data_IF_272680958817
#
_entry.id   IF_272680958817
#
_cell.length_a   1.000
_cell.length_b   1.000
_cell.length_c   1.000
_cell.angle_alpha   90.00
_cell.angle_beta   90.00
_cell.angle_gamma   90.00
#
_symmetry.space_group_name_H-M   'P 1'
#
loop_
_entity.id
_entity.type
_entity.pdbx_description
1 polymer ?
#
# COMPACT_ATOMS: atom_id res chain seq x y z
N UNK A 1 -21.39 93.46 -43.90
CA UNK A 1 -21.74 92.66 -45.15
C UNK A 1 -20.85 91.15 -44.36
N UNK A 2 -21.33 89.94 -44.37
CA UNK A 2 -21.01 89.33 -43.40
C UNK A 2 -20.15 87.96 -44.22
N UNK A 3 -19.82 87.07 -43.38
CA UNK A 3 -18.18 86.04 -43.40
C UNK A 3 -19.14 84.50 -43.38
N UNK A 4 -18.99 84.04 -44.10
CA UNK A 4 -19.79 82.59 -43.99
C UNK A 4 -18.00 81.85 -43.05
N UNK A 5 -18.75 80.88 -41.52
CA UNK A 5 -17.72 80.55 -41.39
C UNK A 5 -18.15 78.81 -41.36
N UNK A 6 -17.47 78.39 -42.29
CA UNK A 6 -17.70 76.86 -42.29
C UNK A 6 -16.86 75.97 -40.84
N UNK A 7 -17.41 75.28 -40.22
CA UNK A 7 -17.38 74.53 -39.65
C UNK A 7 -17.17 73.08 -39.91
N UNK A 8 -15.83 72.60 -40.02
CA UNK A 8 -15.15 70.85 -40.30
C UNK A 8 -15.64 70.41 -38.91
N UNK A 9 -16.57 69.42 -39.05
CA UNK A 9 -16.27 68.33 -38.18
C UNK A 9 -15.04 67.61 -38.40
N UNK A 10 -14.66 66.84 -37.30
CA UNK A 10 -13.88 65.72 -37.33
C UNK A 10 -14.80 64.54 -36.80
N UNK A 11 -14.14 63.31 -37.80
CA UNK A 11 -14.71 62.50 -37.19
C UNK A 11 -13.94 61.72 -36.66
N UNK A 12 -14.38 61.59 -35.47
CA UNK A 12 -13.07 60.52 -34.72
C UNK A 12 -13.72 58.82 -34.95
N UNK A 13 -12.92 58.08 -35.77
CA UNK A 13 -13.13 56.21 -35.72
C UNK A 13 -12.36 56.07 -34.50
N UNK A 14 -13.30 55.53 -33.74
CA UNK A 14 -12.96 54.30 -32.31
C UNK A 14 -12.51 53.17 -32.70
N UNK A 15 -11.18 52.80 -33.19
CA UNK A 15 -10.82 51.58 -33.24
C UNK A 15 -10.97 50.87 -32.00
N UNK A 16 -12.27 49.83 -31.56
CA UNK A 16 -12.54 49.44 -30.44
C UNK A 16 -11.33 48.06 -30.32
N UNK A 17 -9.89 47.95 -30.20
CA UNK A 17 -9.30 46.96 -30.33
C UNK A 17 -10.25 45.66 -29.28
N UNK A 18 -10.83 44.65 -29.97
CA UNK A 18 -10.90 43.36 -29.28
C UNK A 18 -9.72 42.89 -29.07
N UNK A 19 -8.95 42.84 -27.30
CA UNK A 19 -7.76 42.35 -27.45
C UNK A 19 -8.72 40.73 -26.93
N UNK A 20 -8.53 39.81 -27.77
CA UNK A 20 -8.69 38.32 -27.82
C UNK A 20 -7.71 38.26 -26.89
N UNK A 21 -7.79 37.88 -25.28
CA UNK A 21 -7.10 36.92 -24.66
C UNK A 21 -7.04 35.53 -24.70
N UNK A 22 -6.40 35.04 -25.58
CA UNK A 22 -6.15 33.36 -25.78
C UNK A 22 -5.86 32.85 -24.10
N UNK A 23 -6.79 31.96 -23.81
CA UNK A 23 -6.36 31.52 -22.68
C UNK A 23 -4.48 31.01 -22.33
N UNK A 24 -4.25 31.58 -21.86
CA UNK A 24 -2.63 31.11 -21.63
C UNK A 24 -2.80 29.72 -21.10
N UNK A 25 -2.51 28.77 -22.18
CA UNK A 25 -2.37 27.23 -22.53
C UNK A 25 -1.29 27.19 -20.96
N UNK A 26 -1.29 26.47 -20.31
CA UNK A 26 -0.64 26.29 -19.26
C UNK A 26 0.27 25.58 -19.88
N UNK A 27 2.26 25.74 -20.03
CA UNK A 27 2.74 24.79 -20.54
C UNK A 27 3.26 24.03 -19.62
N UNK A 28 3.38 22.77 -20.78
CA UNK A 28 3.01 21.14 -20.57
C UNK A 28 4.41 21.07 -19.82
N UNK A 29 4.73 20.70 -18.64
CA UNK A 29 5.78 20.35 -18.46
C UNK A 29 6.36 19.10 -17.77
N UNK A 30 7.39 18.35 -18.39
CA UNK A 30 7.76 16.93 -18.15
C UNK A 30 8.92 15.93 -17.45
N UNK A 31 9.20 15.78 -16.79
CA UNK A 31 10.66 14.94 -16.36
C UNK A 31 10.90 13.31 -17.17
N UNK A 32 11.82 13.02 -17.61
CA UNK A 32 12.07 11.77 -18.06
C UNK A 32 11.25 10.69 -17.61
N UNK A 33 10.27 9.88 -18.64
CA UNK A 33 8.82 9.07 -18.24
C UNK A 33 7.69 9.85 -18.23
N UNK A 34 7.45 10.81 -19.41
CA UNK A 34 6.42 11.34 -19.12
C UNK A 34 6.20 12.12 -20.80
N UNK A 35 5.85 12.10 -20.94
CA UNK A 35 5.34 13.19 -22.66
C UNK A 35 3.71 13.03 -22.60
N UNK A 36 3.35 13.88 -24.25
CA UNK A 36 2.27 13.99 -24.32
C UNK A 36 1.05 12.91 -24.59
N UNK A 37 1.93 11.70 -24.75
CA UNK A 37 0.94 10.39 -25.41
C UNK A 37 1.28 8.91 -23.90
N UNK A 38 2.10 9.60 -23.49
CA UNK A 38 2.62 8.53 -22.47
C UNK A 38 3.17 8.57 -21.05
N UNK A 39 2.74 7.64 -19.91
CA UNK A 39 3.26 7.87 -18.82
C UNK A 39 4.08 6.80 -18.04
N UNK A 40 5.59 6.30 -18.15
CA UNK A 40 5.92 5.34 -17.64
C UNK A 40 6.20 5.25 -16.52
N UNK A 41 5.43 3.99 -16.01
CA UNK A 41 5.84 3.75 -14.23
C UNK A 41 6.36 2.08 -14.31
N UNK A 42 7.31 2.59 -13.48
CA UNK A 42 8.15 1.00 -13.23
C UNK A 42 7.49 0.63 -11.50
N UNK A 43 7.79 -0.89 -11.71
CA UNK A 43 7.48 -1.69 -10.97
C UNK A 43 8.09 -2.74 -10.50
N UNK A 44 8.47 -3.01 -9.02
CA UNK A 44 9.16 -4.05 -8.85
C UNK A 44 8.69 -4.75 -7.61
N UNK A 45 8.75 -6.02 -8.57
CA UNK A 45 7.63 -7.27 -7.46
C UNK A 45 8.44 -8.91 -7.76
N UNK A 46 8.34 -9.45 -6.50
CA UNK A 46 8.60 -11.27 -6.30
C UNK A 46 7.84 -11.41 -7.07
N UNK A 47 7.82 -11.78 -8.39
CA UNK A 47 7.08 -12.86 -9.11
C UNK A 47 7.47 -14.29 -8.78
N UNK A 48 8.83 -14.80 -8.49
CA UNK A 48 9.30 -15.63 -8.30
C UNK A 48 9.93 -15.71 -6.19
N UNK A 49 10.52 -16.17 -6.71
CA UNK A 49 11.33 -16.84 -5.15
C UNK A 49 10.77 -16.84 -3.88
N UNK A 50 10.75 -16.44 -2.45
CA UNK A 50 9.98 -17.13 -1.20
C UNK A 50 8.84 -16.30 -1.38
N UNK A 51 8.93 -15.21 -1.88
CA UNK A 51 7.74 -14.10 -1.43
C UNK A 51 6.57 -14.16 -2.71
N UNK A 52 7.17 -15.27 -3.44
CA UNK A 52 6.15 -15.23 -4.75
C UNK A 52 4.79 -14.96 -4.87
N UNK A 53 3.93 -15.47 -3.86
CA UNK A 53 2.37 -15.33 -3.78
C UNK A 53 1.81 -13.91 -3.89
N UNK A 54 3.15 -12.99 -3.43
CA UNK A 54 2.38 -11.78 -3.41
C UNK A 54 2.74 -10.85 -5.07
N UNK A 55 3.42 -11.50 -6.27
CA UNK A 55 3.62 -11.40 -7.76
C UNK A 55 1.97 -11.09 -8.09
N UNK A 56 0.74 -11.91 -7.50
CA UNK A 56 -0.65 -11.63 -8.29
C UNK A 56 -0.90 -9.68 -7.89
N UNK A 57 -0.12 -9.31 -6.75
CA UNK A 57 -0.17 -7.73 -6.95
C UNK A 57 0.00 -7.03 -8.07
N UNK A 58 1.05 -7.09 -8.33
CA UNK A 58 1.80 -6.32 -9.49
C UNK A 58 0.85 -6.89 -11.04
N UNK A 59 0.33 -8.21 -11.39
CA UNK A 59 -0.47 -8.65 -12.08
C UNK A 59 -1.91 -7.80 -12.34
N UNK A 60 -2.14 -7.46 -11.07
CA UNK A 60 -3.67 -6.64 -10.96
C UNK A 60 -3.20 -5.16 -11.24
N UNK A 61 -2.23 -4.74 -11.09
CA UNK A 61 -1.38 -4.01 -11.09
C UNK A 61 -1.94 -3.14 -12.46
N UNK A 62 -1.13 -4.13 -13.43
CA UNK A 62 -1.00 -4.12 -14.84
C UNK A 62 -2.37 -4.16 -15.54
N UNK A 63 -3.40 -4.71 -15.11
CA UNK A 63 -4.60 -5.24 -15.14
C UNK A 63 -5.42 -4.15 -15.37
N UNK A 64 -4.79 -2.85 -14.56
CA UNK A 64 -5.63 -2.25 -13.49
C UNK A 64 -4.87 -0.90 -14.67
N UNK A 65 -3.85 -0.80 -15.18
CA UNK A 65 -3.43 0.31 -15.88
C UNK A 65 -3.71 -0.15 -17.72
N UNK A 66 -3.90 -1.56 -18.14
CA UNK A 66 -4.72 -2.14 -19.16
C UNK A 66 -5.88 -1.23 -19.11
N UNK A 67 -6.92 -1.25 -17.87
CA UNK A 67 -8.11 -0.68 -18.45
C UNK A 67 -8.06 0.53 -18.23
N UNK A 68 -7.18 1.15 -17.45
CA UNK A 68 -7.46 3.09 -17.36
C UNK A 68 -6.89 3.18 -19.00
N UNK A 69 -6.16 2.32 -20.03
CA UNK A 69 -5.63 2.78 -21.12
C UNK A 69 -7.00 2.35 -22.17
N UNK A 70 -7.51 1.40 -22.19
CA UNK A 70 -8.78 1.19 -22.52
C UNK A 70 -9.95 2.15 -22.92
N UNK A 71 -9.76 2.93 -21.50
CA UNK A 71 -10.71 4.19 -21.42
C UNK A 71 -9.99 5.78 -21.67
N UNK A 72 -9.50 5.28 -22.53
CA UNK A 72 -8.39 7.10 -23.17
C UNK A 72 -7.56 7.27 -22.19
N UNK A 73 -6.60 6.98 -20.81
CA UNK A 73 -5.58 6.61 -20.24
C UNK A 73 -5.98 7.70 -18.92
N UNK A 74 -4.65 8.19 -18.59
CA UNK A 74 -5.13 9.33 -17.60
C UNK A 74 -4.53 10.94 -18.51
N UNK A 75 -5.57 11.46 -18.47
CA UNK A 75 -5.45 13.01 -19.20
C UNK A 75 -5.03 12.79 -20.52
N UNK A 76 -5.58 12.01 -21.24
CA UNK A 76 -5.17 11.87 -22.52
C UNK A 76 -4.05 10.53 -23.13
N UNK A 77 -2.98 10.88 -22.13
CA UNK A 77 -2.11 9.77 -21.89
C UNK A 77 -2.25 8.29 -21.54
N UNK A 78 -1.94 7.52 -22.29
CA UNK A 78 -1.48 5.77 -22.20
C UNK A 78 -0.39 5.37 -20.97
N UNK A 79 -1.05 4.95 -19.60
CA UNK A 79 0.61 4.28 -18.69
C UNK A 79 1.45 3.04 -19.37
N UNK A 80 2.23 3.31 -19.28
CA UNK A 80 3.26 2.13 -19.57
C UNK A 80 3.86 1.59 -18.37
N UNK A 81 3.43 0.39 -18.14
CA UNK A 81 3.68 0.22 -16.43
C UNK A 81 4.41 -0.92 -17.04
N UNK A 82 5.63 -0.96 -16.70
CA UNK A 82 7.17 -1.76 -16.36
C UNK A 82 7.63 -2.73 -15.29
N UNK A 83 7.33 -3.62 -14.94
CA UNK A 83 7.27 -4.49 -13.88
C UNK A 83 8.31 -5.17 -14.57
N UNK A 84 9.26 -5.53 -13.39
CA UNK A 84 10.23 -6.74 -12.64
C UNK A 84 10.21 -6.89 -11.68
N UNK A 85 10.62 -8.60 -12.42
CA UNK A 85 11.46 -9.89 -11.03
C UNK A 85 12.12 -9.17 -10.05
N UNK A 86 12.09 -9.16 -8.65
CA UNK A 86 13.14 -9.01 -7.94
C UNK A 86 13.40 -10.66 -7.22
N UNK A 87 12.72 -11.16 -7.59
CA UNK A 87 12.16 -12.18 -5.93
C UNK A 87 12.95 -12.24 -4.63
N UNK A 88 12.53 -11.25 -4.71
CA UNK A 88 12.31 -10.90 -3.15
C UNK A 88 13.64 -10.45 -2.89
N UNK A 89 14.72 -10.06 -3.50
CA UNK A 89 16.29 -10.49 -3.32
C UNK A 89 16.72 -8.74 -3.56
N UNK A 90 16.96 -7.93 -2.47
CA UNK A 90 17.65 -6.57 -2.48
C UNK A 90 18.58 -6.61 -3.30
N UNK A 91 19.55 -7.40 -3.38
CA UNK A 91 20.61 -7.30 -4.86
C UNK A 91 19.90 -6.81 -5.87
N UNK A 92 18.68 -7.77 -6.47
CA UNK A 92 18.00 -7.38 -7.14
C UNK A 92 17.58 -6.54 -7.43
N UNK A 93 16.68 -6.31 -6.78
CA UNK A 93 15.99 -4.60 -6.53
C UNK A 93 16.98 -3.85 -6.73
N UNK A 94 17.87 -3.84 -6.66
CA UNK A 94 18.97 -2.74 -7.00
C UNK A 94 19.04 -2.24 -8.61
N UNK A 95 19.48 -3.83 -9.14
CA UNK A 95 19.68 -4.09 -10.11
C UNK A 95 18.53 -3.21 -10.90
N UNK A 96 16.94 -3.97 -10.92
CA UNK A 96 16.31 -3.65 -11.77
C UNK A 96 15.42 -2.28 -11.20
N UNK A 97 15.89 -1.56 -10.25
CA UNK A 97 15.57 -0.25 -9.99
C UNK A 97 16.24 0.96 -11.11
N UNK A 98 17.61 0.05 -11.04
CA UNK A 98 18.79 1.08 -11.84
C UNK A 98 18.10 0.94 -13.35
N UNK A 99 18.04 -0.49 -13.53
CA UNK A 99 17.29 -0.29 -15.12
C UNK A 99 15.91 0.51 -15.40
N UNK A 100 15.45 0.74 -14.31
CA UNK A 100 13.94 1.32 -14.59
C UNK A 100 14.22 2.82 -14.58
N UNK A 101 14.65 3.33 -14.01
CA UNK A 101 15.56 4.59 -13.83
C UNK A 101 16.42 4.86 -14.91
N UNK A 102 17.78 3.99 -15.17
CA UNK A 102 18.41 5.03 -16.14
C UNK A 102 18.55 3.98 -17.46
N UNK A 103 18.17 3.24 -17.76
CA UNK A 103 17.58 2.41 -19.22
C UNK A 103 16.26 2.71 -19.43
N UNK A 104 14.98 2.30 -18.75
CA UNK A 104 13.82 2.82 -19.34
C UNK A 104 13.14 3.78 -18.87
N UNK A 105 13.53 5.24 -18.56
CA UNK A 105 13.89 6.17 -18.01
C UNK A 105 12.34 6.29 -17.65
N UNK A 106 11.68 5.78 -16.57
CA UNK A 106 10.85 6.32 -16.01
C UNK A 106 10.38 7.05 -15.23
N UNK A 107 8.97 7.52 -15.07
CA UNK A 107 8.73 8.81 -14.11
C UNK A 107 8.83 8.48 -13.11
N UNK A 108 8.32 7.41 -12.52
CA UNK A 108 8.46 7.11 -10.91
C UNK A 108 8.77 5.19 -10.71
N UNK A 109 8.97 5.17 -9.71
CA UNK A 109 8.79 3.65 -9.29
C UNK A 109 7.90 3.52 -8.24
N UNK A 110 6.23 2.60 -8.61
CA UNK A 110 5.37 2.71 -7.92
C UNK A 110 5.21 0.93 -7.64
N UNK A 111 4.77 1.32 -6.08
CA UNK A 111 4.69 -0.33 -5.53
C UNK A 111 5.26 -1.08 -5.62
N UNK A 112 6.86 -0.91 -5.72
CA UNK A 112 7.60 -1.52 -4.67
C UNK A 112 7.75 -2.50 -4.02
N UNK A 113 7.85 -3.57 -4.02
CA UNK A 113 7.24 -5.01 -2.92
C UNK A 113 8.36 -5.10 -1.64
N UNK A 114 8.35 -5.23 -0.88
CA UNK A 114 8.82 -5.69 0.62
C UNK A 114 9.77 -4.84 0.96
N UNK A 115 9.71 -5.08 2.19
CA UNK A 115 10.97 -3.99 3.47
C UNK A 115 12.11 -3.97 3.05
N UNK A 116 12.75 -5.48 2.98
CA UNK A 116 14.33 -5.08 2.29
C UNK A 116 14.63 -4.74 0.91
N UNK A 117 13.78 -4.78 -0.17
CA UNK A 117 13.96 -4.41 -1.32
C UNK A 117 13.67 -3.03 -1.92
N UNK A 118 12.62 -2.37 -1.01
CA UNK A 118 12.60 -1.01 -0.55
C UNK A 118 13.68 -0.22 0.07
N UNK A 119 14.39 -0.90 0.77
CA UNK A 119 15.06 -0.42 2.08
C UNK A 119 16.48 -0.25 1.22
N UNK A 120 16.81 -1.06 0.12
CA UNK A 120 18.09 -1.01 -0.43
C UNK A 120 18.01 -0.14 -1.65
N UNK A 121 16.60 0.06 -2.33
CA UNK A 121 17.03 1.09 -2.97
C UNK A 121 16.86 2.58 -2.62
N UNK A 122 16.16 2.60 -1.70
CA UNK A 122 15.93 4.18 -0.87
C UNK A 122 16.39 5.65 -1.22
N UNK A 123 17.70 4.97 -0.56
CA UNK A 123 18.80 5.85 -0.89
C UNK A 123 19.37 6.29 -2.28
N UNK A 124 19.24 5.27 -3.01
CA UNK A 124 19.65 5.45 -4.78
C UNK A 124 18.40 6.64 -5.44
N UNK A 125 17.14 6.28 -4.82
CA UNK A 125 16.17 6.83 -5.47
C UNK A 125 15.75 8.26 -4.97
N UNK A 126 16.09 8.28 -3.90
CA UNK A 126 16.21 9.66 -3.36
C UNK A 126 17.50 10.35 -3.11
N UNK A 127 18.90 10.17 -3.85
CA UNK A 127 19.54 11.06 -4.73
C UNK A 127 19.69 10.82 -6.01
N UNK A 128 18.73 10.27 -6.67
CA UNK A 128 18.57 10.72 -8.01
C UNK A 128 17.24 11.05 -8.09
N UNK A 129 16.54 11.63 -7.17
CA UNK A 129 15.12 12.13 -7.06
C UNK A 129 14.22 11.48 -8.12
N UNK A 130 13.76 10.88 -7.50
CA UNK A 130 13.29 9.38 -8.61
C UNK A 130 11.94 9.26 -7.83
N UNK A 131 10.77 9.01 -7.40
CA UNK A 131 9.56 9.12 -6.15
C UNK A 131 9.36 7.28 -6.37
N UNK A 132 9.87 6.97 -5.33
CA UNK A 132 9.71 5.89 -4.97
C UNK A 132 8.65 5.65 -4.11
N UNK A 133 7.29 5.62 -4.45
CA UNK A 133 5.85 6.10 -4.53
C UNK A 133 4.75 4.76 -4.36
N UNK A 134 4.00 4.86 -2.96
CA UNK A 134 3.13 3.78 -2.19
C UNK A 134 4.04 2.39 -2.29
N UNK A 135 4.75 2.61 -1.45
CA UNK A 135 5.38 1.17 -1.51
C UNK A 135 4.86 0.36 -0.75
N UNK A 136 5.24 -0.94 -1.47
CA UNK A 136 4.27 -2.23 -0.99
C UNK A 136 5.52 -2.75 0.23
N UNK A 137 4.73 -2.11 1.32
CA UNK A 137 5.52 -2.30 2.58
C UNK A 137 4.92 -1.28 4.07
N UNK A 138 4.20 -1.80 5.24
CA UNK A 138 4.24 -1.05 6.05
C UNK A 138 5.29 -0.59 6.84
N UNK A 139 6.60 -1.01 6.26
CA UNK A 139 7.89 -0.33 7.03
C UNK A 139 7.79 1.02 7.64
N UNK A 140 8.05 1.56 8.93
CA UNK A 140 7.72 2.71 9.03
C UNK A 140 8.47 3.83 8.89
N UNK A 141 9.84 3.46 8.57
CA UNK A 141 10.93 4.44 7.51
C UNK A 141 11.02 4.72 6.40
N UNK A 142 9.14 4.70 5.93
CA UNK A 142 8.88 4.79 4.78
C UNK A 142 7.96 6.10 4.73
N UNK A 143 7.82 6.63 5.93
CA UNK A 143 7.20 7.69 5.81
C UNK A 143 7.44 8.72 6.68
N UNK A 144 9.30 8.81 6.45
CA UNK A 144 10.07 9.81 6.81
C UNK A 144 10.44 10.83 5.53
N UNK A 145 9.77 11.16 5.96
CA UNK A 145 9.54 12.72 5.12
C UNK A 145 10.50 13.34 4.50
N UNK A 146 11.27 13.83 6.31
CA UNK A 146 12.87 14.40 6.69
C UNK A 146 13.43 14.17 5.68
N UNK A 147 13.64 12.72 5.34
CA UNK A 147 15.38 12.47 5.27
C UNK A 147 15.16 11.83 3.40
N UNK A 148 14.04 11.25 3.70
CA UNK A 148 13.57 10.32 2.63
C UNK A 148 12.37 10.91 1.98
N UNK A 149 12.25 12.38 1.01
CA UNK A 149 11.71 13.21 0.72
C UNK A 149 11.15 12.35 -0.78
N UNK A 150 11.73 11.09 -1.15
CA UNK A 150 11.11 10.65 -2.58
C UNK A 150 10.54 9.25 -2.30
N UNK A 151 10.21 9.00 -0.97
CA UNK A 151 9.85 7.93 -0.36
C UNK A 151 8.84 8.02 0.30
N UNK A 152 7.51 7.36 -0.42
CA UNK A 152 6.49 7.44 0.42
C UNK A 152 5.24 6.03 0.58
N UNK A 153 5.48 5.40 1.81
CA UNK A 153 4.70 4.29 1.96
C UNK A 153 2.78 4.76 1.55
N UNK A 154 1.78 3.39 1.47
CA UNK A 154 0.68 3.92 1.27
C UNK A 154 -0.23 3.30 2.36
N UNK A 155 0.20 1.84 2.67
CA UNK A 155 -0.86 0.49 3.42
C UNK A 155 -0.23 1.24 5.20
N UNK A 156 -1.34 0.78 6.06
CA UNK A 156 -1.06 1.37 7.58
C UNK A 156 0.44 0.50 7.96
N UNK A 157 1.27 1.73 8.46
CA UNK A 157 2.36 1.27 8.79
C UNK A 157 2.05 -0.08 10.20
N UNK A 158 3.81 -0.58 10.21
CA UNK A 158 3.86 -1.78 10.80
C UNK A 158 3.70 -1.70 12.54
N UNK A 159 4.54 -0.10 12.68
CA UNK A 159 3.82 -0.09 14.38
C UNK A 159 2.59 0.03 14.56
N UNK A 160 2.07 0.79 13.95
CA UNK A 160 0.66 0.94 13.85
C UNK A 160 -0.34 -0.49 13.85
N UNK A 161 -0.06 -1.15 12.96
CA UNK A 161 -1.07 -2.11 13.01
C UNK A 161 -0.22 -3.42 14.84
N UNK A 162 0.66 -3.00 15.14
CA UNK A 162 1.40 -3.48 16.32
C UNK A 162 0.24 -2.72 17.71
N UNK A 163 0.55 -1.38 17.44
CA UNK A 163 -0.13 -0.94 18.46
C UNK A 163 -1.89 -0.79 18.44
N UNK A 164 -2.09 -1.21 17.23
CA UNK A 164 -4.02 -1.87 17.09
C UNK A 164 -4.23 -3.22 17.88
N UNK A 165 -3.43 -3.91 17.62
CA UNK A 165 -3.23 -5.24 18.85
C UNK A 165 -3.29 -5.24 20.08
N UNK A 166 -2.35 -4.67 20.40
CA UNK A 166 -1.61 -4.29 21.48
C UNK A 166 -3.11 -3.81 22.70
N UNK A 167 -3.76 -2.48 21.77
CA UNK A 167 -4.94 -2.47 22.58
C UNK A 167 -5.93 -3.38 22.47
N UNK A 168 -6.27 -3.89 21.84
CA UNK A 168 -7.08 -4.82 21.92
C UNK A 168 -6.90 -5.83 23.09
N UNK A 169 -5.46 -6.35 22.84
CA UNK A 169 -4.93 -7.50 24.01
C UNK A 169 -4.78 -6.80 25.48
N UNK A 170 -4.35 -5.99 25.44
CA UNK A 170 -4.81 -5.00 27.32
C UNK A 170 -5.94 -4.69 27.85
N UNK A 171 -7.13 -4.98 26.61
CA UNK A 171 -8.40 -4.64 27.16
C UNK A 171 -9.25 -6.04 27.20
N UNK A 172 -9.06 -7.25 26.15
CA UNK A 172 -9.79 -8.54 26.08
C UNK A 172 -8.79 -9.44 26.92
N UNK A 173 -7.36 -9.42 27.43
CA UNK A 173 -6.48 -10.37 27.78
C UNK A 173 -5.49 -9.80 28.72
N UNK A 174 -6.01 -8.95 29.41
CA UNK A 174 -4.51 -8.37 30.34
C UNK A 174 -3.90 -9.28 31.05
N UNK A 175 -3.80 -10.34 31.41
CA UNK A 175 -3.28 -11.42 31.85
C UNK A 175 -2.44 -12.32 31.34
N UNK A 176 -2.55 -12.08 29.50
CA UNK A 176 -2.23 -13.11 27.98
C UNK A 176 -0.46 -13.12 28.43
N UNK A 177 -0.36 -14.18 28.06
CA UNK A 177 1.26 -14.51 28.00
C UNK A 177 1.18 -14.86 26.55
N UNK A 178 2.44 -13.87 25.79
CA UNK A 178 1.98 -13.43 24.40
C UNK A 178 3.29 -14.23 23.88
N UNK A 179 3.24 -15.33 23.02
CA UNK A 179 4.68 -15.48 22.14
C UNK A 179 4.60 -15.20 20.78
N UNK A 180 5.70 -14.40 19.94
CA UNK A 180 6.06 -14.17 18.62
C UNK A 180 6.68 -14.22 18.24
N UNK A 181 5.86 -14.93 16.88
CA UNK A 181 6.76 -15.25 15.60
C UNK A 181 6.84 -14.07 14.50
N UNK A 182 8.38 -13.65 14.15
CA UNK A 182 8.66 -12.52 13.55
C UNK A 182 9.66 -12.99 12.42
N UNK A 183 9.39 -12.26 11.05
CA UNK A 183 10.17 -12.45 9.63
C UNK A 183 11.51 -11.53 10.59
N UNK A 184 12.77 -11.95 10.43
CA UNK A 184 13.91 -11.27 10.78
C UNK A 184 14.86 -10.28 10.33
N UNK A 185 13.56 -9.19 9.41
CA UNK A 185 14.01 -8.05 9.04
C UNK A 185 13.47 -6.74 9.67
N UNK A 186 13.29 -5.74 9.15
CA UNK A 186 13.55 -4.80 9.30
C UNK A 186 11.25 -4.41 9.09
N UNK A 187 10.93 -5.55 8.87
CA UNK A 187 9.33 -5.33 8.93
C UNK A 187 9.12 -6.07 10.06
N UNK A 188 9.67 -7.37 10.46
CA UNK A 188 9.40 -8.00 11.84
C UNK A 188 9.80 -7.28 12.75
N UNK A 189 10.98 -6.88 12.64
CA UNK A 189 11.17 -5.15 14.01
C UNK A 189 10.30 -4.90 14.04
N UNK A 190 9.96 -3.79 13.39
CA UNK A 190 8.91 -2.64 13.04
C UNK A 190 7.42 -3.17 13.66
N UNK A 191 7.18 -4.08 13.56
CA UNK A 191 5.80 -5.08 13.89
C UNK A 191 6.19 -5.33 15.47
N UNK A 192 7.27 -5.73 15.60
CA UNK A 192 7.31 -6.76 17.14
C UNK A 192 7.49 -4.90 18.14
N UNK A 193 8.09 -4.04 17.51
CA UNK A 193 8.44 -2.67 18.26
C UNK A 193 6.76 -2.06 18.63
N UNK A 194 6.21 -2.27 17.50
CA UNK A 194 4.54 -1.62 17.24
C UNK A 194 3.48 -1.88 18.53
N UNK A 195 4.17 -3.57 18.92
CA UNK A 195 3.07 -4.44 19.66
C UNK A 195 3.74 -4.19 21.06
N UNK A 196 5.17 -3.70 21.65
CA UNK A 196 5.84 -3.83 22.89
C UNK A 196 5.08 -1.90 23.04
N UNK A 197 5.44 -1.23 21.96
CA UNK A 197 4.98 0.57 22.35
C UNK A 197 3.59 0.30 22.58
N UNK A 198 2.59 -0.59 22.14
CA UNK A 198 1.15 -0.82 22.25
C UNK A 198 1.03 -0.64 23.77
N UNK A 199 1.76 -2.16 24.28
CA UNK A 199 1.86 -3.14 25.70
C UNK A 199 1.55 -1.97 26.22
N UNK A 200 3.01 -1.05 26.58
CA UNK A 200 3.82 -0.30 26.97
C UNK A 200 4.18 -0.89 28.90
N UNK A 201 3.49 0.11 29.78
CA UNK A 201 3.84 -0.86 31.33
C UNK A 201 3.40 -2.43 30.94
N UNK A 202 3.02 -3.43 30.69
CA UNK A 202 2.60 -4.36 30.22
C UNK A 202 3.34 -5.74 29.42
N UNK A 203 4.39 -4.87 28.48
CA UNK A 203 5.28 -5.68 27.84
C UNK A 203 6.10 -6.60 28.00
N UNK A 204 6.21 -6.99 29.51
CA UNK A 204 6.70 -8.02 29.97
C UNK A 204 5.50 -9.49 29.93
N UNK A 205 4.28 -8.69 29.25
CA UNK A 205 3.68 -10.27 28.57
C UNK A 205 4.20 -10.48 27.62
N UNK A 206 4.97 -10.22 26.99
CA UNK A 206 6.20 -10.62 25.81
C UNK A 206 6.74 -11.82 26.97
N UNK A 207 6.25 -13.55 26.65
CA UNK A 207 7.45 -14.30 27.12
C UNK A 207 8.81 -15.25 26.43
N UNK A 208 8.05 -14.68 24.89
CA UNK A 208 8.51 -15.70 24.57
C UNK A 208 8.64 -14.75 22.91
N UNK A 209 9.94 -15.17 22.17
CA UNK A 209 10.16 -14.66 20.41
C UNK A 209 10.90 -15.50 19.84
N UNK A 210 10.59 -15.98 18.65
CA UNK A 210 11.65 -16.43 17.68
C UNK A 210 11.35 -15.57 16.01
N UNK A 211 12.59 -15.75 16.08
CA UNK A 211 12.52 -15.02 13.83
C UNK A 211 12.97 -15.90 13.14
N UNK A 212 12.40 -15.66 11.93
CA UNK A 212 12.91 -16.81 11.08
C UNK A 212 13.56 -15.70 9.70
N UNK A 213 14.26 -16.42 8.73
CA UNK A 213 14.91 -15.87 7.46
C UNK A 213 13.17 -16.39 6.78
N UNK A 214 12.71 -15.91 5.26
CA UNK A 214 11.78 -15.63 4.34
C UNK A 214 12.36 -17.07 3.09
N UNK A 215 13.84 -17.11 3.61
CA UNK A 215 14.40 -18.54 3.18
C UNK A 215 14.15 -19.69 3.25
N UNK A 216 13.80 -19.62 5.28
CA UNK A 216 13.81 -20.51 5.79
C UNK A 216 12.91 -21.87 5.01
N UNK A 217 13.06 -23.19 4.72
CA UNK A 217 12.36 -24.14 4.12
C UNK A 217 11.49 -25.11 5.21
N UNK A 218 11.63 -24.71 6.49
CA UNK A 218 11.12 -24.86 7.61
C UNK A 218 11.15 -24.09 9.02
N UNK A 219 9.82 -23.67 9.34
CA UNK A 219 10.38 -22.81 10.70
C UNK A 219 9.38 -23.49 12.03
N UNK A 220 9.42 -24.78 11.55
CA UNK A 220 8.80 -26.12 13.03
C UNK A 220 9.60 -25.75 14.04
N UNK A 221 11.08 -25.29 13.94
CA UNK A 221 11.48 -25.77 15.49
C UNK A 221 11.19 -24.64 16.47
N UNK A 222 11.28 -23.11 15.49
CA UNK A 222 10.85 -22.11 15.96
C UNK A 222 8.97 -22.15 16.63
N UNK A 223 8.70 -22.55 15.94
CA UNK A 223 6.94 -23.14 16.38
C UNK A 223 6.92 -23.53 17.65
N UNK A 224 7.31 -24.66 17.92
CA UNK A 224 7.55 -26.01 19.04
C UNK A 224 8.29 -24.80 20.21
N UNK A 225 9.39 -24.50 19.83
CA UNK A 225 9.82 -23.44 20.99
C UNK A 225 8.84 -22.28 21.64
N UNK A 226 8.11 -21.81 20.64
CA UNK A 226 7.09 -20.75 21.20
C UNK A 226 6.01 -21.73 21.99
N UNK A 227 5.24 -22.48 21.53
CA UNK A 227 4.41 -24.04 21.97
C UNK A 227 4.78 -23.32 23.47
N UNK A 228 6.09 -24.88 23.49
CA UNK A 228 6.55 -24.69 24.74
C UNK A 228 6.86 -23.80 25.76
N UNK A 229 6.91 -22.77 25.50
CA UNK A 229 6.84 -21.26 26.36
C UNK A 229 6.06 -20.99 27.39
N UNK A 230 4.67 -22.11 27.43
CA UNK A 230 3.09 -21.99 27.85
C UNK A 230 2.71 -20.97 27.67
N UNK A 231 2.64 -19.94 26.21
CA UNK A 231 1.71 -18.78 25.88
C UNK A 231 0.87 -19.30 25.43
N UNK A 232 -0.44 -18.32 25.92
CA UNK A 232 -1.60 -18.16 25.30
C UNK A 232 -2.47 -17.42 24.48
N UNK A 233 -1.43 -16.89 23.75
CA UNK A 233 -1.39 -15.68 22.78
C UNK A 233 -0.21 -16.03 21.47
N UNK A 234 -0.43 -16.07 20.73
CA UNK A 234 0.18 -16.33 19.87
C UNK A 234 0.18 -15.19 18.51
N UNK A 235 1.35 -14.59 18.00
CA UNK A 235 1.52 -13.75 16.72
C UNK A 235 1.93 -14.28 15.85
N UNK A 236 1.87 -14.01 14.68
CA UNK A 236 3.00 -14.87 13.57
C UNK A 236 3.04 -13.32 12.77
N UNK A 237 3.54 -13.35 12.51
CA UNK A 237 4.19 -11.74 11.61
C UNK A 237 5.17 -11.91 10.51
N UNK A 238 4.67 -12.50 9.76
CA UNK A 238 5.45 -13.67 8.73
C UNK A 238 5.04 -13.58 7.19
N UNK A 239 5.43 -13.67 6.26
CA UNK A 239 5.36 -13.41 4.63
C UNK A 239 4.38 -14.91 4.31
N UNK A 240 3.83 -14.30 3.70
CA UNK A 240 2.37 -15.79 3.29
C UNK A 240 2.98 -17.34 3.66
N UNK A 241 3.93 -17.17 2.99
CA UNK A 241 4.29 -18.84 3.29
C UNK A 241 5.18 -19.53 5.11
N UNK A 242 5.31 -18.48 5.44
CA UNK A 242 5.99 -18.58 6.58
C UNK A 242 4.56 -18.63 7.59
N UNK A 243 3.34 -17.82 7.24
CA UNK A 243 2.58 -17.65 8.12
C UNK A 243 1.46 -19.12 7.91
N UNK A 244 1.80 -19.73 6.93
CA UNK A 244 0.97 -20.72 6.28
C UNK A 244 1.39 -21.90 6.77
N UNK A 245 2.78 -22.53 7.10
CA UNK A 245 3.41 -22.92 7.84
C UNK A 245 3.51 -22.73 9.09
N UNK A 246 3.14 -21.49 9.69
CA UNK A 246 2.95 -21.40 11.34
C UNK A 246 1.26 -22.14 11.70
N UNK A 247 0.23 -21.54 10.64
CA UNK A 247 -0.44 -21.51 11.07
C UNK A 247 -0.94 -23.26 11.07
N UNK A 248 -0.25 -23.96 10.29
CA UNK A 248 -0.43 -25.54 10.19
C UNK A 248 0.28 -26.24 11.61
N UNK A 249 1.21 -25.53 11.59
CA UNK A 249 2.29 -26.23 12.50
C UNK A 249 1.55 -26.18 14.21
N UNK A 250 1.01 -24.75 14.13
CA UNK A 250 0.10 -24.40 15.43
C UNK A 250 -0.95 -25.31 15.61
N UNK A 251 -1.74 -25.81 14.76
CA UNK A 251 -2.46 -26.66 14.69
C UNK A 251 -2.26 -28.32 15.00
N UNK A 252 -0.83 -28.82 14.19
CA UNK A 252 -1.12 -30.38 14.19
C UNK A 252 -0.01 -30.20 15.52
N UNK A 253 0.37 -29.17 16.45
CA UNK A 253 0.64 -29.48 17.82
C UNK A 253 -1.20 -29.18 19.05
N UNK A 254 -1.99 -29.24 18.23
CA UNK A 254 -3.11 -29.24 18.86
C UNK A 254 -2.86 -27.84 19.74
N UNK A 255 -2.30 -26.99 19.88
CA UNK A 255 -2.23 -25.46 20.48
C UNK A 255 -2.85 -24.15 20.03
N UNK A 256 -3.55 -24.33 21.12
CA UNK A 256 -5.10 -23.29 20.72
C UNK A 256 -4.89 -22.04 21.34
N UNK A 257 -3.88 -20.93 20.98
CA UNK A 257 -3.67 -20.04 21.51
C UNK A 257 -4.65 -18.78 20.99
N UNK A 258 -4.76 -17.96 21.21
CA UNK A 258 -5.26 -16.44 20.40
C UNK A 258 -4.25 -15.92 19.68
N UNK A 259 -5.34 -16.41 18.47
CA UNK A 259 -3.88 -16.17 17.79
C UNK A 259 -4.05 -14.84 16.59
N UNK A 260 -3.39 -14.28 16.52
CA UNK A 260 -2.96 -13.01 15.80
C UNK A 260 -2.16 -13.40 14.51
N UNK A 261 -2.89 -12.67 13.38
CA UNK A 261 -1.82 -12.85 11.89
C UNK A 261 -1.70 -11.50 11.83
N UNK A 262 -0.67 -10.73 10.83
CA UNK A 262 -0.36 -9.95 10.06
C UNK A 262 -1.37 -9.32 9.21
N UNK A 263 -1.52 -8.34 8.66
CA UNK A 263 -2.77 -8.03 8.00
C UNK A 263 -2.33 -8.02 6.11
N UNK A 264 -0.79 -8.58 6.03
CA UNK A 264 -0.08 -8.64 4.76
C UNK A 264 -0.48 -10.50 4.69
N UNK A 265 -0.70 -11.47 5.61
CA UNK A 265 -0.95 -12.74 5.54
C UNK A 265 -2.49 -13.32 5.31
N UNK A 266 -3.54 -12.70 5.36
CA UNK A 266 -4.55 -12.31 5.35
C UNK A 266 -5.26 -13.18 4.61
N UNK A 267 -4.36 -13.74 3.17
CA UNK A 267 -5.38 -14.29 2.20
C UNK A 267 -6.04 -15.21 2.26
N UNK A 268 -7.24 -15.63 1.91
CA UNK A 268 -7.82 -17.29 2.12
C UNK A 268 -6.87 -17.88 1.34
N UNK A 269 -7.10 -17.31 -0.56
CA UNK A 269 -6.85 -18.34 -1.34
C UNK A 269 -4.94 -18.96 -1.08
N UNK A 270 -4.32 -17.71 -0.74
CA UNK A 270 -2.63 -18.25 -0.39
C UNK A 270 -2.19 -18.38 0.98
N UNK A 271 -2.68 -18.24 1.76
CA UNK A 271 -2.65 -18.48 3.31
C UNK A 271 -3.20 -19.20 4.33
N UNK A 272 -4.53 -18.93 4.05
CA UNK A 272 -5.25 -20.00 5.18
C UNK A 272 -5.85 -21.74 4.61
N UNK A 273 -6.07 -21.60 3.07
CA UNK A 273 -6.00 -22.55 2.29
C UNK A 273 -5.16 -23.60 2.55
N UNK A 274 -3.90 -23.20 2.01
CA UNK A 274 -3.14 -23.85 2.25
C UNK A 274 -2.84 -24.40 3.54
N UNK A 275 -2.60 -23.28 4.47
CA UNK A 275 -2.90 -23.79 6.31
C UNK A 275 -3.36 -24.96 6.83
N UNK A 276 -4.63 -24.82 5.95
CA UNK A 276 -5.79 -25.72 6.45
C UNK A 276 -6.59 -24.64 6.88
N UNK A 277 -7.92 -24.54 6.28
CA UNK A 277 -8.72 -23.60 6.90
C UNK A 277 -9.15 -24.50 8.69
N UNK A 278 -9.16 -25.82 8.90
CA UNK A 278 -10.00 -25.91 10.30
C UNK A 278 -8.93 -25.35 11.21
N UNK A 279 -7.60 -25.33 11.10
CA UNK A 279 -6.40 -25.15 11.44
C UNK A 279 -6.06 -23.28 11.81
N UNK A 280 -6.94 -22.77 10.72
CA UNK A 280 -7.24 -21.00 10.36
C UNK A 280 -8.60 -20.44 11.46
N UNK A 281 -9.10 -21.46 11.67
CA UNK A 281 -10.40 -20.97 12.60
C UNK A 281 -10.05 -19.94 13.73
N UNK A 282 -10.70 -19.22 13.99
CA UNK A 282 -10.50 -18.11 14.82
C UNK A 282 -9.12 -17.02 15.39
N UNK A 283 -8.65 -17.14 14.11
CA UNK A 283 -7.55 -16.46 13.69
C UNK A 283 -8.28 -14.93 13.30
N UNK A 284 -7.25 -13.74 14.49
CA UNK A 284 -7.64 -12.67 14.16
C UNK A 284 -6.62 -11.66 13.72
N UNK A 285 -7.33 -11.11 13.04
CA UNK A 285 -5.94 -10.04 12.20
C UNK A 285 -6.65 -8.48 11.79
N UNK A 286 -6.18 -7.69 11.22
CA UNK A 286 -6.64 -6.01 10.55
C UNK A 286 -7.08 -6.19 9.63
N UNK A 287 -7.69 -4.96 9.25
CA UNK A 287 -8.09 -4.95 7.68
C UNK A 287 -7.98 -3.26 7.23
N UNK A 288 -8.24 -2.76 6.32
CA UNK A 288 -8.96 -1.42 5.92
C UNK A 288 -9.08 -1.61 4.57
N UNK A 289 -9.21 -2.72 3.92
CA UNK A 289 -10.14 -3.06 2.37
C UNK A 289 -11.05 -4.15 2.83
N UNK A 290 -11.86 -4.24 1.74
CA UNK A 290 -13.13 -4.92 1.85
C UNK A 290 -12.82 -6.03 1.07
N UNK A 291 -12.79 -7.38 2.40
CA UNK A 291 -12.09 -8.68 2.42
C UNK A 291 -13.30 -9.21 0.86
N UNK A 292 -12.24 -9.93 -0.08
CA UNK A 292 -13.66 -10.53 -1.25
C UNK A 292 -13.96 -11.84 -0.87
N UNK A 293 -13.55 -12.50 -0.08
CA UNK A 293 -14.33 -13.49 0.88
C UNK A 293 -15.30 -13.32 1.70
N UNK A 294 -15.77 -12.43 2.35
CA UNK A 294 -16.67 -11.78 3.18
C UNK A 294 -17.97 -11.69 2.53
N UNK A 295 -18.77 -12.22 2.72
CA UNK A 295 -20.24 -12.08 2.09
C UNK A 295 -21.18 -10.81 2.45
N UNK A 296 -20.75 -10.07 3.48
CA UNK A 296 -21.40 -9.25 3.97
C UNK A 296 -21.16 -7.61 1.99
N UNK A 297 -20.07 -8.19 1.68
CA UNK A 297 -19.64 -7.13 0.33
C UNK A 297 -20.41 -8.00 -0.73
N UNK A 298 -20.80 -9.23 -0.95
CA UNK A 298 -21.21 -9.65 -1.99
C UNK A 298 -22.11 -9.47 -3.26
N UNK A 299 -22.50 -8.46 -2.76
CA UNK A 299 -23.41 -7.39 -3.52
C UNK A 299 -23.12 -5.64 -3.60
N UNK A 300 -21.89 -5.51 -2.72
CA UNK A 300 -21.49 -4.27 -3.21
C UNK A 300 -21.04 -3.59 -3.98
N UNK A 301 -21.64 -2.53 -4.09
CA UNK A 301 -21.27 -2.33 -5.85
C UNK A 301 -19.70 -2.37 -6.96
N UNK A 302 -19.03 -1.72 -5.55
CA UNK A 302 -17.66 -1.77 -5.51
C UNK A 302 -16.83 -2.89 -5.68
N UNK A 303 -17.80 -4.24 -5.08
CA UNK A 303 -16.92 -5.51 -5.35
C UNK A 303 -17.45 -5.88 -6.57
N UNK A 304 -18.79 -5.65 -6.44
CA UNK A 304 -19.15 -6.60 -8.15
C UNK A 304 -18.16 -5.22 -9.16
N UNK A 305 -18.27 -4.78 -9.26
CA UNK A 305 -17.03 -3.86 -10.34
C UNK A 305 -15.70 -4.21 -10.32
N UNK A 306 -15.25 -4.82 -9.09
CA UNK A 306 -13.72 -5.16 -8.91
C UNK A 306 -13.80 -6.56 -9.58
N UNK A 307 -15.13 -7.53 -9.44
CA UNK A 307 -15.01 -8.62 -9.78
C UNK A 307 -14.93 -9.12 -11.36
N UNK A 308 -15.88 -7.83 -11.85
CA UNK A 308 -15.97 -7.65 -13.84
C UNK A 308 -14.75 -7.28 -13.81
N UNK A 309 -13.71 -7.05 -12.72
CA UNK A 309 -12.72 -5.63 -13.84
C UNK A 309 -11.53 -7.26 -13.74
N UNK A 310 -11.70 -7.94 -12.80
CA UNK A 310 -10.97 -9.34 -12.90
C UNK A 310 -11.38 -9.98 -13.86
N UNK A 311 -12.44 -10.71 -13.85
CA UNK A 311 -12.53 -11.33 -15.19
C UNK A 311 -12.13 -11.11 -16.39
N UNK A 312 -12.39 -9.42 -16.54
CA UNK A 312 -11.77 -8.99 -17.73
C UNK A 312 -10.22 -8.80 -18.04
N UNK A 313 -9.90 -8.57 -16.76
CA UNK A 313 -8.24 -7.49 -17.17
C UNK A 313 -6.94 -8.76 -16.17
N UNK A 314 -7.69 -9.49 -15.41
CA UNK A 314 -7.04 -10.58 -14.80
C UNK A 314 -7.91 -12.03 -14.99
N UNK A 315 -8.34 -12.24 -15.85
CA UNK A 315 -9.07 -13.63 -15.61
C UNK A 315 -8.44 -15.02 -14.89
N UNK A 316 -7.28 -15.09 -14.89
CA UNK A 316 -6.73 -16.50 -13.95
C UNK A 316 -6.09 -15.33 -12.78
N UNK A 317 -6.51 -14.41 -12.18
CA UNK A 317 -6.70 -14.20 -10.94
C UNK A 317 -7.43 -14.64 -9.68
N UNK A 318 -7.33 -15.33 -8.77
CA UNK A 318 -7.93 -15.98 -7.93
C UNK A 318 -8.92 -14.64 -7.19
N UNK A 319 -9.87 -14.77 -7.34
CA UNK A 319 -10.97 -13.75 -6.46
C UNK A 319 -11.24 -13.54 -5.26
N UNK A 320 -10.56 -14.99 -4.36
CA UNK A 320 -10.58 -15.00 -3.24
C UNK A 320 -8.93 -14.38 -2.62
N UNK A 321 -8.49 -13.78 -3.14
CA UNK A 321 -7.23 -13.32 -2.71
C UNK A 321 -7.24 -12.08 -2.56
N UNK A 322 -7.06 -11.26 -1.05
CA UNK A 322 -7.35 -10.48 -1.25
C UNK A 322 -6.05 -9.65 -1.41
N UNK A 323 -4.72 -10.06 -1.97
CA UNK A 323 -3.92 -9.28 -2.39
C UNK A 323 -4.33 -8.66 -3.73
N UNK A 324 -5.45 -8.94 -4.53
CA UNK A 324 -6.02 -8.74 -6.01
C UNK A 324 -6.42 -6.91 -5.27
N UNK A 325 -7.21 -7.06 -4.53
CA UNK A 325 -8.50 -6.16 -4.12
C UNK A 325 -7.23 -4.96 -3.67
N UNK A 326 -5.84 -5.61 -2.80
CA UNK A 326 -4.70 -4.22 -2.51
C UNK A 326 -4.30 -4.01 -3.81
N UNK A 327 -3.46 -4.88 -4.70
CA UNK A 327 -3.20 -4.07 -6.04
C UNK A 327 -4.20 -2.93 -6.54
N UNK A 328 -5.57 -3.77 -6.95
CA UNK A 328 -6.41 -2.58 -7.75
C UNK A 328 -6.47 -1.23 -6.78
N UNK A 329 -6.77 -1.38 -5.29
CA UNK A 329 -6.71 -0.16 -4.80
C UNK A 329 -5.44 0.74 -4.61
N UNK A 330 -4.43 0.02 -4.80
CA UNK A 330 -3.04 1.08 -4.58
C UNK A 330 -2.70 1.67 -6.29
N UNK A 331 -3.69 1.34 -7.12
CA UNK A 331 -3.47 1.46 -8.89
C UNK A 331 -4.69 2.54 -8.56
N UNK A 332 -5.50 2.41 -8.20
CA UNK A 332 -6.80 3.62 -8.16
C UNK A 332 -5.98 4.70 -7.40
N UNK A 333 -5.53 4.62 -6.29
CA UNK A 333 -4.53 6.27 -5.73
C UNK A 333 -3.41 6.54 -6.45
N UNK A 334 -2.66 5.63 -7.17
CA UNK A 334 -1.57 5.95 -8.04
C UNK A 334 -2.13 6.55 -9.18
N UNK A 335 -3.31 6.56 -9.98
CA UNK A 335 -4.07 7.11 -10.91
C UNK A 335 -5.13 8.05 -10.66
N UNK A 336 -5.26 8.56 -9.11
CA UNK A 336 -5.83 9.78 -9.02
C UNK A 336 -4.40 10.67 -8.76
N UNK A 337 -3.09 10.40 -8.22
CA UNK A 337 -2.18 11.30 -7.85
C UNK A 337 -1.48 11.68 -9.08
N UNK A 338 -2.08 11.02 -10.42
CA UNK A 338 -1.23 11.18 -12.06
C UNK A 338 -2.42 12.21 -12.58
N UNK A 339 -3.99 11.97 -12.24
CA UNK A 339 -4.44 12.99 -12.73
C UNK A 339 -4.38 14.52 -12.15
N UNK A 340 -4.28 14.62 -10.55
CA UNK A 340 -4.24 15.56 -10.05
C UNK A 340 -2.87 16.24 -11.11
N UNK A 341 -1.87 15.84 -11.20
CA UNK A 341 -0.58 16.52 -12.37
C UNK A 341 -1.15 16.92 -13.20
N UNK A 342 -1.95 16.82 -13.99
CA UNK A 342 -2.22 17.57 -15.22
C UNK A 342 -1.59 17.27 -16.12
N UNK A 343 -1.46 18.57 -16.63
CA UNK A 343 -0.10 18.86 -18.01
C UNK A 343 1.41 19.09 -17.08
N UNK A 344 1.69 19.08 -16.13
CA UNK A 344 2.77 18.97 -14.98
C UNK A 344 3.15 17.53 -14.63
N UNK A 345 3.58 16.79 -15.01
CA UNK A 345 4.39 15.54 -14.84
C UNK A 345 5.69 15.60 -14.41
N UNK A 346 6.53 16.62 -13.45
CA UNK A 346 7.45 16.14 -13.08
C UNK A 346 7.52 15.82 -11.97
N UNK A 347 8.45 15.06 -11.72
CA UNK A 347 9.25 14.16 -10.54
C UNK A 347 8.32 14.77 -9.10
N UNK A 348 8.73 16.46 -9.02
CA UNK A 348 8.53 17.39 -8.04
C UNK A 348 7.22 17.28 -8.07
N UNK A 349 6.12 17.75 -8.51
CA UNK A 349 4.99 17.50 -9.27
C UNK A 349 3.99 16.53 -8.60
N UNK A 350 4.94 15.24 -8.72
CA UNK A 350 4.27 13.82 -8.35
C UNK A 350 4.45 13.41 -7.01
N UNK A 351 5.31 14.26 -6.35
CA UNK A 351 5.79 13.93 -4.87
C UNK A 351 4.89 14.99 -4.08
N UNK A 352 4.76 16.02 -5.22
CA UNK A 352 3.69 17.17 -4.31
C UNK A 352 2.39 16.45 -4.57
N UNK A 353 1.65 16.08 -5.16
CA UNK A 353 0.39 15.66 -5.39
C UNK A 353 -0.07 14.38 -4.20
N UNK A 354 1.38 13.33 -4.67
CA UNK A 354 0.85 12.24 -3.23
C UNK A 354 1.08 13.11 -1.79
N UNK A 355 1.86 14.12 -2.03
CA UNK A 355 1.61 14.50 -0.13
C UNK A 355 0.53 15.64 -0.17
N UNK A 356 -0.36 15.41 -0.89
CA UNK A 356 -2.13 16.63 -1.03
C UNK A 356 -3.48 15.68 -0.95
N UNK A 357 -3.05 14.25 -0.97
CA UNK A 357 -4.53 13.61 -0.78
C UNK A 357 -5.31 13.99 0.75
N UNK A 358 -6.50 14.04 0.26
CA UNK A 358 -7.27 14.58 1.49
C UNK A 358 -8.43 14.34 1.28
N UNK A 359 -8.90 13.79 2.59
CA UNK A 359 -10.03 12.15 2.83
C UNK A 359 -10.67 11.51 0.81
N UNK A 360 -9.40 11.66 0.78
CA UNK A 360 -9.24 10.63 -0.81
C UNK A 360 -9.45 9.20 0.08
N UNK A 361 -10.60 8.17 -0.65
CA UNK A 361 -11.16 7.25 -0.65
C UNK A 361 -11.66 6.61 -1.62
N UNK A 362 -10.87 4.89 -1.54
CA UNK A 362 -11.09 4.34 -3.06
C UNK A 362 -12.80 3.44 -2.30
N UNK A 363 -13.85 3.35 -2.92
CA UNK A 363 -14.95 2.07 -2.91
C UNK A 363 -14.65 1.08 -2.39
N UNK A 364 -13.62 -0.02 -2.32
CA UNK A 364 -12.47 -0.83 -1.92
C UNK A 364 -12.57 -0.70 -0.59
N UNK A 365 -12.14 0.51 0.34
CA UNK A 365 -11.50 0.67 1.58
C UNK A 365 -12.74 0.57 2.51
N UNK A 366 -12.40 0.10 3.64
CA UNK A 366 -13.63 0.34 4.68
C UNK A 366 -14.28 0.88 5.05
N UNK A 367 -15.74 1.26 4.85
CA UNK A 367 -16.11 2.59 5.70
C UNK A 367 -15.30 3.35 6.85
N UNK A 368 -14.91 4.47 6.13
CA UNK A 368 -14.66 5.51 7.54
C UNK A 368 -13.25 5.65 7.67
N UNK A 369 -12.28 4.80 6.75
CA UNK A 369 -11.24 4.76 6.50
C UNK A 369 -10.94 5.75 5.59
N UNK A 370 -10.21 6.58 5.16
CA UNK A 370 -9.55 7.43 4.71
C UNK A 370 -8.09 7.59 4.46
N UNK A 371 -7.76 8.46 3.50
CA UNK A 371 -6.21 8.02 3.07
C UNK A 371 -6.06 10.13 3.10
N UNK A 372 -5.08 10.51 3.61
CA UNK A 372 -4.36 11.44 4.22
C UNK A 372 -3.27 11.84 4.34
N UNK A 373 -2.54 12.73 3.06
CA UNK A 373 -0.92 13.29 3.40
C UNK A 373 -0.97 14.49 3.06
N UNK A 374 0.28 14.87 3.82
CA UNK A 374 0.56 16.03 3.78
C UNK A 374 2.39 15.99 3.50
N UNK A 375 2.78 17.17 3.35
CA UNK A 375 4.57 16.82 3.26
C UNK A 375 5.17 17.01 4.33
N UNK A 376 4.73 16.97 5.69
CA UNK A 376 5.23 16.76 7.18
C UNK A 376 4.67 15.15 7.41
N UNK A 377 3.47 14.58 6.83
CA UNK A 377 3.01 13.12 6.96
C UNK A 377 2.99 12.47 5.76
N UNK A 378 3.73 11.19 5.66
CA UNK A 378 3.86 10.19 4.87
C UNK A 378 3.47 8.76 5.22
N UNK A 379 2.18 9.08 6.16
CA UNK A 379 1.33 7.93 6.39
C UNK A 379 0.25 7.81 6.25
N UNK A 380 -0.15 7.23 5.22
CA UNK A 380 -1.70 7.82 4.28
C UNK A 380 -2.66 7.03 5.10
N UNK A 381 -2.26 5.79 5.67
CA UNK A 381 -3.71 4.74 6.60
C UNK A 381 -3.12 5.01 7.75
N UNK A 382 -3.87 5.37 9.19
CA UNK A 382 -3.35 5.01 10.31
C UNK A 382 -4.75 4.40 10.84
N UNK A 383 -5.64 3.72 10.14
CA UNK A 383 -6.90 3.10 10.90
C UNK A 383 -7.11 1.89 10.19
N UNK A 384 -6.96 1.16 11.31
CA UNK A 384 -8.30 -0.50 11.01
C UNK A 384 -8.94 -1.08 11.94
N UNK A 385 -9.48 -1.76 11.09
CA UNK A 385 -10.64 -2.60 11.86
C UNK A 385 -10.33 -4.09 12.14
N UNK A 386 -10.81 -4.82 13.58
CA UNK A 386 -10.55 -5.93 13.86
C UNK A 386 -11.45 -7.17 13.03
N UNK A 387 -11.04 -7.95 12.49
CA UNK A 387 -11.73 -9.36 11.81
C UNK A 387 -11.18 -10.55 12.35
N UNK A 388 -11.96 -11.37 12.28
CA UNK A 388 -11.88 -13.03 12.43
C UNK A 388 -12.41 -13.45 11.61
N UNK A 389 -11.44 -14.76 11.77
CA UNK A 389 -11.79 -15.71 10.36
C UNK A 389 -12.73 -16.79 11.02
N UNK A 390 -13.63 -17.26 10.31
CA UNK A 390 -14.81 -18.32 11.12
C UNK A 390 -14.53 -19.51 10.49
N UNK A 391 -13.53 -19.86 9.81
CA UNK A 391 -13.81 -21.18 9.32
C UNK A 391 -13.57 -21.24 7.92
N UNK A 392 -14.26 -20.18 7.08
CA UNK A 392 -15.21 -19.90 5.50
C UNK A 392 -14.26 -18.37 4.70
N UNK A 393 -15.08 -17.79 5.82
CA UNK A 393 -14.55 -16.25 5.65
C UNK A 393 -13.97 -15.54 6.45
N UNK A 394 -13.92 -14.03 6.63
CA UNK A 394 -13.37 -13.26 7.15
C UNK A 394 -14.57 -12.62 7.87
N UNK A 395 -14.76 -11.98 9.41
CA UNK A 395 -15.86 -11.00 9.68
C UNK A 395 -15.43 -10.14 10.00
N UNK A 396 -15.67 -9.48 10.21
CA UNK A 396 -15.45 -7.79 10.40
C UNK A 396 -15.72 -7.58 12.48
N UNK A 397 -15.48 -7.05 12.89
CA UNK A 397 -15.89 -6.71 14.24
C UNK A 397 -15.00 -5.61 15.37
N UNK A 398 -16.10 -5.20 16.30
CA UNK A 398 -15.30 -4.17 16.44
C UNK A 398 -15.85 -2.91 15.86
N UNK A 399 -15.34 -1.42 16.33
CA UNK A 399 -15.03 -0.26 15.67
C UNK A 399 -13.68 -0.12 14.74
N UNK A 400 -13.36 0.67 14.02
CA UNK A 400 -12.23 0.83 13.28
C UNK A 400 -11.33 1.64 14.74
N UNK A 401 -9.90 1.68 14.80
CA UNK A 401 -9.01 1.51 15.58
C UNK A 401 -7.96 2.24 15.04
N UNK A 402 -7.44 3.50 15.68
CA UNK A 402 -6.46 4.03 15.04
C UNK A 402 -5.27 3.80 16.16
N UNK A 403 -3.97 3.38 15.08
CA UNK A 403 -2.96 3.17 15.35
C UNK A 403 -1.88 4.93 15.42
N UNK A 404 -2.24 5.34 15.30
CA UNK A 404 -1.38 6.65 15.12
C UNK A 404 0.68 6.28 15.05
N UNK A 405 1.22 6.64 14.88
CA UNK A 405 2.73 7.11 14.78
C UNK A 405 3.11 8.05 14.03
N UNK A 406 3.72 9.13 14.87
CA UNK A 406 4.36 10.33 14.41
C UNK A 406 3.72 11.36 14.56
N UNK A 407 2.68 11.16 15.32
CA UNK A 407 2.09 12.55 15.91
C UNK A 407 2.31 12.69 17.45
N UNK A 408 3.10 11.60 18.08
CA UNK A 408 3.95 12.44 19.55
C UNK A 408 4.84 12.98 19.32
N UNK A 409 5.46 13.56 18.11
CA UNK A 409 6.78 14.50 18.00
C UNK A 409 6.24 16.43 18.14
N UNK A 410 5.19 16.36 18.15
CA UNK A 410 4.42 17.65 18.65
C UNK A 410 3.69 17.66 19.92
N UNK A 411 4.20 17.31 21.17
CA UNK A 411 3.74 17.62 22.11
C UNK A 411 4.92 17.90 23.99
#
# INVERSE_FOLDING_TARGET
>A
MPGRRESLAALAMLVAGVLATTPASAQKTYDPGASDAEIKIGNIMPYSGPASSYGVIGKTEAGFFRMINDEGGINGRKINFISYDDAYSPPKAIEQARKLVESDEVLLIFQALGTPSNSAIMKYMNAKKVPQLFVASGGTKFGDSKNFPWTMGFQPNYQSEGRIYAKYIRDKFPNGKIAVFWQNDDAGKDQFKGLKDGLGDKANMIIADKSYEVSDPSIDSQIVALHDSGADIFFSWAAPKGSAQAIRKVGELGWKPKFFLANTATSVASVLKPAGLDYSKDIISTVYLKDPTDPTWDKDPAVVKWREFMNKYYPDGDKANANNVYGYVQAEAMAQVLKQCGDNLTRDNVMKQAANLKDFHTDLMLPGIMVNTSPDDYFPIEQMQLMRFNGQAWELFGDVITGEVGHERSQ
#
